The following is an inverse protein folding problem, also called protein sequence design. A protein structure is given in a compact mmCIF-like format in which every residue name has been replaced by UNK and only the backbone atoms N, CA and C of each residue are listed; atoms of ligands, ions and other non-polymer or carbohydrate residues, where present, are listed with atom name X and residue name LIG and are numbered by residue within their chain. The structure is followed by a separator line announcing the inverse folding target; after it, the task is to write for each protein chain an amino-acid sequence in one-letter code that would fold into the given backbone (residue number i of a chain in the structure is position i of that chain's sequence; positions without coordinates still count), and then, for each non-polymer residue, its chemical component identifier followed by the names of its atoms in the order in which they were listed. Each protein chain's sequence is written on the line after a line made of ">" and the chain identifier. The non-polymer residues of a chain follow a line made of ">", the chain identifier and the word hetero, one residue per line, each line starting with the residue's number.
data_IF_042445483091
#
_entry.id   IF_042445483091
#
_cell.length_a   1.000
_cell.length_b   1.000
_cell.length_c   1.000
_cell.angle_alpha   90.00
_cell.angle_beta   90.00
_cell.angle_gamma   90.00
#
_symmetry.space_group_name_H-M   'P 1'
#
loop_
_entity.id
_entity.type
_entity.pdbx_description
1 polymer ?
#
# COMPACT_ATOMS: atom_id res chain seq x y z
N UNK A 1 -21.29 -1.95 17.56
CA UNK A 1 -19.72 -2.62 18.48
C UNK A 1 -18.55 -2.13 17.79
N UNK A 2 -17.93 -1.49 18.50
CA UNK A 2 -16.33 -1.01 18.00
C UNK A 2 -15.63 -2.79 18.47
N UNK A 3 -15.62 -3.63 17.03
CA UNK A 3 -14.89 -4.56 17.31
C UNK A 3 -13.17 -4.53 17.23
N UNK A 4 -12.22 -4.70 18.64
CA UNK A 4 -11.19 -4.14 18.98
C UNK A 4 -10.38 -5.36 18.10
N UNK A 5 -9.88 -5.55 17.22
CA UNK A 5 -9.32 -6.87 16.27
C UNK A 5 -9.83 -6.85 14.85
N UNK A 6 -11.10 -6.60 14.22
CA UNK A 6 -11.66 -6.98 12.98
C UNK A 6 -10.33 -6.71 11.87
N UNK A 7 -9.63 -5.23 11.82
CA UNK A 7 -8.54 -4.90 10.79
C UNK A 7 -7.41 -5.11 11.19
N UNK A 8 -7.27 -6.15 12.35
CA UNK A 8 -5.37 -6.75 13.05
C UNK A 8 -5.23 -7.05 11.18
N UNK A 9 -5.66 -8.33 10.66
CA UNK A 9 -4.77 -8.83 9.78
C UNK A 9 -4.97 -7.86 8.12
N UNK A 10 -5.44 -6.71 8.39
CA UNK A 10 -5.47 -5.53 6.78
C UNK A 10 -3.93 -5.11 7.50
N UNK A 11 -3.53 -4.73 8.32
CA UNK A 11 -2.75 -3.92 9.15
C UNK A 11 -1.55 -4.90 9.07
N UNK A 12 -1.65 -5.86 9.49
CA UNK A 12 -0.35 -7.12 9.51
C UNK A 12 -0.11 -8.02 8.48
N UNK A 13 -0.61 -7.91 7.46
CA UNK A 13 -0.57 -8.84 6.24
C UNK A 13 -0.81 -8.27 5.17
N UNK A 14 -2.05 -7.93 4.59
CA UNK A 14 -2.65 -7.07 3.71
C UNK A 14 -1.39 -5.92 2.94
N UNK A 15 -1.72 -4.88 3.54
CA UNK A 15 -1.19 -3.73 3.37
C UNK A 15 0.61 -4.09 3.04
N UNK A 16 1.31 -4.73 3.74
CA UNK A 16 2.82 -5.52 3.98
C UNK A 16 3.04 -6.08 2.78
N UNK A 17 1.56 -7.08 2.49
CA UNK A 17 1.72 -7.75 0.81
C UNK A 17 1.59 -6.52 -0.06
N UNK A 18 0.67 -5.63 -0.06
CA UNK A 18 0.40 -4.88 -1.07
C UNK A 18 1.65 -3.92 -1.41
N UNK A 19 2.57 -3.39 0.15
CA UNK A 19 3.72 -2.72 -0.52
C UNK A 19 4.31 -3.32 -1.46
N UNK A 20 4.94 -5.08 -0.88
CA UNK A 20 5.22 -5.72 -1.83
C UNK A 20 4.99 -5.84 -3.15
N UNK A 21 4.11 -6.13 -3.07
CA UNK A 21 3.32 -6.18 -4.76
C UNK A 21 3.61 -5.46 -5.70
N UNK A 22 3.44 -3.80 -4.99
CA UNK A 22 3.67 -2.52 -5.86
C UNK A 22 5.33 -2.54 -5.85
N UNK A 23 5.86 -2.90 -4.82
CA UNK A 23 7.27 -2.42 -5.84
C UNK A 23 7.69 -3.64 -6.41
N UNK A 24 7.80 -4.43 -6.20
CA UNK A 24 7.95 -6.12 -6.68
C UNK A 24 8.63 -7.03 -5.79
N UNK A 25 8.10 -7.84 -5.32
CA UNK A 25 8.09 -9.14 -4.80
C UNK A 25 9.33 -10.07 -4.98
N UNK A 26 10.07 -10.04 -6.38
CA UNK A 26 11.52 -10.46 -6.48
C UNK A 26 12.58 -9.40 -6.02
N UNK A 27 12.39 -8.19 -5.65
CA UNK A 27 13.82 -7.50 -5.51
C UNK A 27 13.63 -6.81 -4.15
N UNK A 28 14.65 -6.75 -3.15
CA UNK A 28 14.77 -5.89 -2.08
C UNK A 28 14.61 -4.34 -2.10
N UNK A 29 15.13 -4.02 -3.34
CA UNK A 29 15.30 -2.30 -3.32
C UNK A 29 13.43 -2.13 -4.00
N UNK A 30 13.03 -3.15 -5.10
CA UNK A 30 11.62 -2.48 -5.11
C UNK A 30 10.43 -2.90 -3.49
N UNK A 31 10.63 -3.78 -3.27
CA UNK A 31 10.14 -4.06 -1.78
C UNK A 31 10.00 -2.52 -0.86
N UNK A 32 11.22 -2.12 -1.09
CA UNK A 32 11.65 -1.04 -0.04
C UNK A 32 11.39 0.67 -0.57
N UNK A 33 11.09 0.19 -1.97
CA UNK A 33 10.24 1.77 -3.03
C UNK A 33 9.11 1.56 -3.00
N UNK A 34 8.49 0.04 -2.45
CA UNK A 34 6.62 0.32 -2.08
C UNK A 34 6.49 0.32 -1.28
N UNK A 35 7.03 0.02 -0.04
CA UNK A 35 6.80 0.45 1.21
C UNK A 35 7.06 1.78 1.31
N UNK A 36 7.69 2.74 0.88
CA UNK A 36 8.01 3.93 0.47
C UNK A 36 6.66 4.56 -0.27
N UNK A 37 6.58 4.35 -0.96
CA UNK A 37 4.99 4.73 -1.69
C UNK A 37 3.97 4.56 -0.90
N UNK A 38 3.06 3.35 -0.61
CA UNK A 38 1.81 2.81 0.34
C UNK A 38 2.17 3.95 1.63
N UNK A 39 3.21 3.88 2.50
CA UNK A 39 3.71 4.71 3.45
C UNK A 39 3.08 6.11 3.32
N UNK A 40 4.00 6.75 2.22
CA UNK A 40 3.81 8.36 1.31
C UNK A 40 2.40 8.73 1.55
N UNK A 41 1.36 7.55 0.36
CA UNK A 41 -0.01 8.28 0.53
C UNK A 41 -0.52 7.46 1.76
N UNK A 42 -0.17 7.13 2.75
CA UNK A 42 -0.93 6.79 4.05
C UNK A 42 -0.45 8.22 4.57
N UNK A 43 0.34 8.65 4.90
CA UNK A 43 0.63 9.73 5.71
C UNK A 43 0.36 11.07 5.24
N UNK A 44 -0.17 11.16 3.70
CA UNK A 44 -0.35 12.62 2.80
C UNK A 44 -1.64 12.30 3.23
N UNK A 45 -2.62 11.18 2.69
CA UNK A 45 -3.88 10.69 3.41
C UNK A 45 -4.16 11.46 4.65
N UNK A 46 -3.68 11.50 5.78
CA UNK A 46 -3.84 12.03 6.96
C UNK A 46 -3.42 13.68 7.09
N UNK A 47 -2.69 14.41 6.52
CA UNK A 47 -2.20 15.57 6.08
C UNK A 47 -3.55 16.20 5.06
N UNK A 48 -3.68 15.67 4.74
CA UNK A 48 -5.41 16.26 3.67
C UNK A 48 -6.39 16.20 4.50
N UNK A 49 -6.61 14.69 5.03
CA UNK A 49 -8.05 14.70 6.30
C UNK A 49 -7.72 16.10 6.88
N UNK A 50 -6.55 16.29 7.74
CA UNK A 50 -6.85 17.21 8.98
C UNK A 50 -6.98 18.61 8.48
N UNK A 51 -6.65 19.15 7.10
CA UNK A 51 -6.76 20.19 6.54
C UNK A 51 -7.85 20.13 5.61
N UNK A 52 -8.83 19.11 4.94
CA UNK A 52 -9.40 19.98 4.33
C UNK A 52 -10.93 19.49 4.57
N UNK A 53 -10.88 17.75 5.70
CA UNK A 53 -12.18 17.03 6.10
C UNK A 53 -13.00 17.89 7.14
N UNK A 54 -14.09 18.62 7.01
CA UNK A 54 -14.47 19.23 8.89
C UNK A 54 -14.34 18.31 9.70
N UNK A 55 -14.52 18.39 10.92
CA UNK A 55 -14.04 17.77 11.99
C UNK A 55 -15.55 16.78 12.34
N UNK A 56 -16.65 16.60 11.99
CA UNK A 56 -17.27 15.98 12.24
C UNK A 56 -17.37 14.80 10.88
N UNK A 57 -16.47 14.75 10.05
CA UNK A 57 -16.28 13.64 9.40
C UNK A 57 -14.87 12.84 9.59
N UNK A 58 -14.17 13.16 10.79
CA UNK A 58 -12.52 13.15 10.35
C UNK A 58 -12.54 11.72 10.90
N UNK A 59 -13.54 11.25 11.92
CA UNK A 59 -13.44 9.96 12.23
C UNK A 59 -13.57 8.74 11.51
N UNK A 60 -14.32 9.51 10.10
CA UNK A 60 -14.90 8.70 9.19
C UNK A 60 -13.72 8.28 7.69
N UNK A 61 -13.19 9.40 7.36
CA UNK A 61 -12.63 9.92 6.14
C UNK A 61 -11.18 9.10 6.78
N UNK A 62 -10.63 8.35 7.28
CA UNK A 62 -9.48 7.59 6.84
C UNK A 62 -9.56 6.58 6.38
N UNK A 63 -11.09 5.69 5.98
CA UNK A 63 -11.48 4.48 6.01
C UNK A 63 -11.16 4.82 4.22
N UNK A 64 -11.54 5.79 3.43
CA UNK A 64 -10.90 5.83 1.78
C UNK A 64 -9.48 5.50 1.47
N UNK A 65 -8.80 5.39 2.31
CA UNK A 65 -7.33 4.97 2.34
C UNK A 65 -7.56 3.62 1.85
N UNK A 66 -8.32 2.59 2.28
CA UNK A 66 -8.37 1.37 1.69
C UNK A 66 -8.74 1.35 0.63
N UNK A 67 -10.19 2.20 -0.06
CA UNK A 67 -9.66 2.26 -2.00
C UNK A 67 -8.96 2.68 -2.27
N UNK A 68 -8.15 3.78 -1.51
CA UNK A 68 -6.96 4.23 -2.45
C UNK A 68 -5.78 3.28 -2.53
N UNK A 69 -5.30 2.55 -1.48
CA UNK A 69 -4.73 1.30 -1.44
C UNK A 69 -5.38 0.30 -2.35
N UNK A 70 -6.45 -0.09 -2.93
CA UNK A 70 -7.19 -1.35 -3.19
C UNK A 70 -6.54 -0.70 -4.88
N UNK A 71 -7.31 0.52 -4.87
CA UNK A 71 -6.98 1.28 -6.67
C UNK A 71 -5.33 1.32 -7.03
N UNK A 72 -4.23 1.68 -6.06
CA UNK A 72 -2.90 1.74 -6.30
C UNK A 72 -2.65 0.22 -6.95
N UNK A 73 -2.92 -0.51 -5.93
CA UNK A 73 -2.78 -2.43 -6.32
C UNK A 73 -3.27 -2.77 -7.79
N UNK A 74 -4.81 -2.40 -8.00
CA UNK A 74 -5.14 -2.63 -9.00
C UNK A 74 -4.37 -2.16 -10.15
N UNK A 75 -4.21 -0.85 -10.40
CA UNK A 75 -3.05 -0.19 -11.37
C UNK A 75 -2.16 -0.49 -11.65
N UNK A 76 -1.35 -1.39 -10.76
CA UNK A 76 0.17 -1.35 -10.55
C UNK A 76 0.07 -2.80 -11.23
N UNK A 77 -0.93 -4.12 -10.94
CA UNK A 77 -1.23 -5.43 -11.48
C UNK A 77 -1.37 -5.18 -13.06
N UNK A 78 -2.22 -4.19 -13.51
CA UNK A 78 -2.86 -4.08 -14.48
C UNK A 78 -1.37 -3.29 -15.33
N UNK A 79 -0.59 -2.10 -14.83
CA UNK A 79 0.51 -1.72 -15.66
C UNK A 79 1.51 -2.37 -15.43
N UNK A 80 2.14 -3.02 -14.59
CA UNK A 80 3.37 -3.52 -13.77
C UNK A 80 3.40 -4.63 -12.91
N UNK A 81 2.72 -5.78 -13.86
CA UNK A 81 2.66 -6.69 -12.70
C UNK A 81 3.50 -7.54 -12.16
N UNK A 82 4.87 -7.10 -12.55
CA UNK A 82 6.35 -7.53 -11.88
C UNK A 82 6.54 -6.58 -10.60
N UNK A 83 6.03 -5.32 -10.32
CA UNK A 83 6.18 -4.41 -9.21
C UNK A 83 6.73 -3.20 -10.15
N UNK A 84 7.18 -2.31 -9.65
CA UNK A 84 8.03 -0.88 -9.91
C UNK A 84 9.33 -1.54 -10.21
N UNK A 85 9.81 -2.35 -10.26
CA UNK A 85 11.09 -2.65 -9.89
C UNK A 85 11.46 -3.84 -10.05
N UNK A 86 11.29 -4.90 -10.98
CA UNK A 86 11.18 -6.20 -11.60
C UNK A 86 12.52 -6.84 -10.89
N UNK A 87 12.59 -8.24 -10.72
CA UNK A 87 12.99 -9.05 -10.49
C UNK A 87 14.69 -9.21 -11.45
N UNK A 88 15.57 -9.09 -10.69
CA UNK A 88 17.35 -9.74 -12.08
C UNK A 88 17.09 -11.13 -12.25
N UNK A 89 17.46 -11.37 -13.67
CA UNK A 89 17.35 -12.64 -13.87
C UNK A 89 18.82 -13.00 -13.19
N UNK A 90 18.71 -14.00 -12.11
CA UNK A 90 19.94 -14.87 -11.35
C UNK A 90 19.69 -15.68 -12.59
N UNK A 91 20.35 -15.76 -13.76
CA UNK A 91 20.89 -17.31 -14.66
C UNK A 91 21.91 -18.06 -13.87
N UNK A 92 21.90 -18.96 -12.98
CA UNK A 92 22.68 -19.90 -12.40
C UNK A 92 23.73 -20.48 -13.66
N UNK A 93 25.07 -19.67 -13.37
CA UNK A 93 26.08 -20.44 -14.27
C UNK A 93 26.28 -21.54 -13.60
N UNK A 94 25.64 -22.77 -14.59
CA UNK A 94 26.12 -24.48 -14.52
C UNK A 94 27.34 -24.71 -14.95
#
# INVERSE_FOLDING_TARGET
>A
AIQPGLFTPLFGTFIIWAMLTVGGTGNNKGAVLGAFLVWALWSWSTFFILRVVPPAFQTRAPFIRYVLIGLVLVVVLIKRPRGFIGEERHVSKV
#
